data_IF_174777374382
#
_entry.id   IF_174777374382
#
_cell.length_a   1.000
_cell.length_b   1.000
_cell.length_c   1.000
_cell.angle_alpha   90.00
_cell.angle_beta   90.00
_cell.angle_gamma   90.00
#
_symmetry.space_group_name_H-M   'P 1'
#
loop_
_entity.id
_entity.type
_entity.pdbx_description
1 polymer ?
#
# COMPACT_ATOMS: atom_id res chain seq x y z
N UNK A 1 10.90 11.18 -24.12
CA UNK A 1 9.21 10.89 -23.49
C UNK A 1 8.90 9.73 -23.03
N UNK A 2 8.99 9.99 -21.69
CA UNK A 2 8.97 8.70 -21.16
C UNK A 2 7.56 7.38 -21.59
N UNK A 3 8.12 6.17 -21.88
CA UNK A 3 6.80 5.58 -22.12
C UNK A 3 6.51 5.29 -21.36
N UNK A 4 6.41 5.25 -20.01
CA UNK A 4 5.18 5.12 -18.66
C UNK A 4 4.15 5.64 -18.86
N UNK A 5 4.45 6.76 -19.47
CA UNK A 5 3.22 7.97 -18.88
C UNK A 5 1.81 7.98 -19.61
N UNK A 6 1.95 6.96 -20.49
CA UNK A 6 0.47 6.73 -21.04
C UNK A 6 -0.73 5.50 -19.87
N UNK A 7 0.05 5.23 -18.90
CA UNK A 7 -0.55 3.80 -18.03
C UNK A 7 -0.92 4.87 -16.80
N UNK A 8 -2.53 4.37 -17.20
CA UNK A 8 -3.68 5.49 -15.81
C UNK A 8 -3.49 5.04 -15.19
N UNK A 9 -3.51 5.91 -13.88
CA UNK A 9 -3.37 5.94 -12.71
C UNK A 9 -4.55 5.19 -11.85
N UNK A 10 -4.88 4.36 -11.51
CA UNK A 10 -5.68 4.00 -10.18
C UNK A 10 -6.46 4.61 -10.08
N UNK A 11 -7.68 4.51 -10.10
CA UNK A 11 -9.01 5.19 -9.67
C UNK A 11 -9.17 6.09 -8.45
N UNK A 12 -8.40 4.51 -7.20
CA UNK A 12 -8.72 5.40 -5.66
C UNK A 12 -7.56 5.60 -5.64
N UNK A 13 -6.33 5.87 -6.12
CA UNK A 13 -5.34 6.47 -5.91
C UNK A 13 -5.41 7.99 -5.04
N UNK A 14 -4.59 7.96 -3.89
CA UNK A 14 -4.86 9.23 -3.41
C UNK A 14 -3.43 9.79 -3.32
N UNK A 15 -1.98 9.25 -3.69
CA UNK A 15 -1.15 9.59 -3.97
C UNK A 15 -0.22 8.45 -4.87
N UNK A 16 -0.09 9.10 -5.87
CA UNK A 16 0.98 8.18 -6.99
C UNK A 16 2.26 8.74 -6.48
N UNK A 17 3.90 7.55 -6.77
CA UNK A 17 4.66 7.95 -6.64
C UNK A 17 5.62 8.01 -8.05
N UNK A 18 6.60 8.31 -8.34
CA UNK A 18 7.42 8.55 -9.67
C UNK A 18 7.56 6.95 -9.71
N UNK A 19 8.25 6.79 -11.63
CA UNK A 19 8.43 5.41 -11.84
C UNK A 19 10.01 5.03 -10.95
N UNK A 20 9.99 3.80 -10.58
CA UNK A 20 11.09 3.00 -9.98
C UNK A 20 11.62 2.20 -10.54
N UNK A 21 13.24 1.97 -10.65
CA UNK A 21 13.69 0.24 -11.27
C UNK A 21 12.85 -0.44 -10.11
N UNK A 22 12.25 -1.49 -10.52
CA UNK A 22 11.96 -2.64 -9.43
C UNK A 22 13.01 -3.62 -9.84
N UNK A 23 13.77 -4.05 -8.47
CA UNK A 23 14.84 -4.93 -8.93
C UNK A 23 14.33 -6.65 -7.81
N UNK A 24 13.53 -6.89 -8.83
CA UNK A 24 13.46 -8.19 -8.39
C UNK A 24 14.43 -9.51 -9.43
N UNK A 25 14.79 -10.14 -8.51
CA UNK A 25 16.18 -11.47 -9.11
C UNK A 25 15.49 -11.93 -10.23
N UNK A 26 14.01 -11.70 -10.41
CA UNK A 26 13.61 -12.72 -11.45
C UNK A 26 13.10 -12.01 -12.60
N UNK A 27 13.13 -11.06 -13.15
CA UNK A 27 12.35 -9.93 -14.54
C UNK A 27 13.57 -8.97 -14.21
N UNK A 28 14.60 -9.27 -15.46
CA UNK A 28 15.07 -8.09 -16.05
C UNK A 28 14.80 -6.98 -16.55
N UNK A 29 14.96 -6.02 -15.79
CA UNK A 29 14.65 -3.91 -15.39
C UNK A 29 13.05 -3.90 -15.68
N UNK A 30 12.06 -4.39 -14.79
CA UNK A 30 11.00 -3.91 -14.60
C UNK A 30 11.01 -2.70 -13.86
N UNK A 31 9.96 -1.65 -14.00
CA UNK A 31 9.60 0.24 -13.86
C UNK A 31 8.14 -0.54 -12.28
N UNK A 32 8.70 -0.18 -11.90
CA UNK A 32 7.22 0.01 -10.82
C UNK A 32 6.66 1.45 -10.17
N UNK A 33 6.00 2.24 -9.62
CA UNK A 33 5.41 2.70 -9.47
C UNK A 33 4.60 2.35 -8.20
N UNK A 34 5.24 3.11 -6.66
CA UNK A 34 4.11 3.23 -5.40
C UNK A 34 2.53 3.85 -5.75
N UNK A 35 1.87 3.70 -5.25
CA UNK A 35 0.46 4.62 -5.21
C UNK A 35 0.10 4.70 -3.42
N UNK A 36 -1.27 5.40 -3.02
CA UNK A 36 -1.65 5.21 -1.57
C UNK A 36 -2.88 5.26 -1.76
N UNK A 37 -3.32 3.74 -1.54
CA UNK A 37 -5.14 4.24 -1.90
C UNK A 37 -5.58 4.65 -0.22
N UNK A 38 -4.99 4.57 0.84
CA UNK A 38 -5.93 5.08 1.81
C UNK A 38 -4.74 4.60 2.92
N UNK A 39 -5.05 5.66 4.09
CA UNK A 39 -3.97 5.26 5.41
C UNK A 39 -4.65 5.65 6.35
N UNK A 40 -4.76 4.92 7.81
CA UNK A 40 -5.22 5.25 8.96
C UNK A 40 -4.21 4.71 9.59
N UNK A 41 -3.82 6.32 11.02
CA UNK A 41 -3.20 5.85 11.70
C UNK A 41 -3.80 5.52 13.21
N UNK A 42 -2.86 5.15 13.86
CA UNK A 42 -3.15 4.36 15.69
C UNK A 42 -2.31 4.83 16.09
N UNK A 43 -2.92 5.74 17.00
CA UNK A 43 -2.13 6.63 18.19
C UNK A 43 -1.69 5.72 19.10
N UNK A 44 -0.16 5.84 18.89
CA UNK A 44 0.52 4.93 20.22
C UNK A 44 1.19 6.16 21.14
N UNK A 45 0.91 5.51 22.78
CA UNK A 45 1.68 6.36 24.34
C UNK A 45 2.54 6.04 24.26
N UNK A 46 3.70 5.23 23.53
CA UNK A 46 4.91 5.75 23.72
C UNK A 46 6.00 6.02 22.60
N UNK A 47 5.32 5.72 21.19
CA UNK A 47 6.39 6.27 20.27
C UNK A 47 5.38 6.99 19.18
N UNK A 48 5.51 7.69 18.23
CA UNK A 48 5.21 7.77 16.64
C UNK A 48 4.29 7.17 16.64
N UNK A 49 2.86 7.97 15.84
CA UNK A 49 1.77 7.11 15.57
C UNK A 49 1.62 6.02 14.52
N UNK A 50 1.67 5.04 14.66
CA UNK A 50 1.86 3.80 14.01
C UNK A 50 0.77 3.71 12.49
N UNK A 51 1.09 3.78 11.20
CA UNK A 51 1.01 3.93 10.09
C UNK A 51 0.76 2.65 9.49
N UNK A 52 -0.79 2.61 9.01
CA UNK A 52 -1.50 1.37 8.64
C UNK A 52 -2.09 1.91 7.01
N UNK A 53 -1.41 1.17 5.79
CA UNK A 53 -1.80 1.95 4.58
C UNK A 53 -2.00 0.42 3.36
N UNK A 54 -3.38 1.42 2.66
CA UNK A 54 -3.68 0.36 1.57
C UNK A 54 -2.67 0.83 0.51
N UNK A 55 -1.61 0.01 -0.03
CA UNK A 55 -1.23 0.41 -0.96
C UNK A 55 -0.93 -0.34 -1.71
N UNK A 56 -0.38 0.09 -3.10
CA UNK A 56 -0.34 -1.15 -4.53
C UNK A 56 1.27 -0.42 -5.19
N UNK A 57 1.49 -1.58 -5.94
CA UNK A 57 2.37 -1.52 -6.77
C UNK A 57 1.73 -1.34 -7.85
N UNK A 58 2.05 -0.54 -8.92
CA UNK A 58 1.52 -0.49 -10.59
C UNK A 58 2.67 -0.86 -11.82
N UNK A 59 2.35 -2.07 -12.72
CA UNK A 59 3.97 -1.87 -13.39
C UNK A 59 3.43 -1.63 -14.87
N UNK A 60 4.65 -1.92 -15.90
CA UNK A 60 4.66 -1.08 -16.84
C UNK A 60 3.57 -1.81 -18.13
N UNK A 61 3.19 -3.02 -18.06
CA UNK A 61 1.92 -3.92 -18.73
C UNK A 61 0.40 -3.38 -17.64
N UNK A 62 0.43 -2.58 -17.16
CA UNK A 62 -0.68 -2.13 -16.51
C UNK A 62 -1.54 -3.01 -15.34
N UNK A 63 -0.62 -3.83 -15.44
CA UNK A 63 -0.85 -4.80 -14.03
C UNK A 63 -0.78 -4.55 -12.65
N UNK A 64 -1.57 -4.25 -11.83
CA UNK A 64 -1.67 -3.96 -10.11
C UNK A 64 -1.77 -4.75 -8.96
N UNK A 65 -0.52 -4.59 -8.14
CA UNK A 65 -0.84 -5.96 -6.82
C UNK A 65 -1.16 -4.85 -6.16
N UNK A 66 -1.77 -5.27 -4.97
CA UNK A 66 -1.97 -4.56 -4.01
C UNK A 66 -1.93 -5.52 -2.19
N UNK A 67 -1.66 -4.41 -1.05
CA UNK A 67 -1.13 -5.11 -0.35
C UNK A 67 -1.40 -3.90 0.83
N UNK A 68 -0.85 -4.25 2.19
CA UNK A 68 -1.41 -3.62 3.49
C UNK A 68 0.15 -3.62 3.98
N UNK A 69 0.81 -2.01 3.90
CA UNK A 69 1.70 -1.85 4.70
C UNK A 69 1.66 -1.17 6.21
N UNK A 70 2.18 -1.87 7.19
CA UNK A 70 2.93 -1.28 8.31
C UNK A 70 3.96 -1.03 8.67
N UNK A 71 3.84 0.84 8.67
CA UNK A 71 4.82 1.74 9.13
C UNK A 71 5.17 2.20 10.47
N UNK A 72 5.99 1.61 11.16
CA UNK A 72 6.20 0.90 12.65
C UNK A 72 5.64 0.45 13.53
N UNK A 73 5.25 0.08 14.76
CA UNK A 73 5.06 -0.86 16.04
C UNK A 73 6.20 -2.01 15.93
N UNK A 74 7.39 -1.36 16.85
CA UNK A 74 8.04 -2.48 17.76
C UNK A 74 8.07 -3.37 19.36
N UNK A 75 7.15 -1.98 19.29
CA UNK A 75 6.72 -2.22 21.02
C UNK A 75 5.57 -1.69 21.02
N UNK A 76 4.12 -2.17 21.14
CA UNK A 76 2.45 -2.15 21.51
C UNK A 76 2.42 -2.47 22.64
N UNK A 77 1.58 -2.01 24.01
CA UNK A 77 1.02 -2.38 24.86
C UNK A 77 0.08 -3.51 24.41
N UNK A 78 -0.64 -4.23 25.31
CA UNK A 78 -1.89 -5.38 25.04
C UNK A 78 -2.95 -4.26 24.67
N UNK A 79 -3.65 -2.93 24.66
CA UNK A 79 -4.49 -2.11 23.98
C UNK A 79 -4.34 -1.49 23.19
N UNK A 80 -3.00 -0.94 22.40
CA UNK A 80 -2.32 -0.86 21.19
C UNK A 80 -2.23 -1.46 20.35
N UNK A 81 -1.48 -2.74 20.85
CA UNK A 81 -1.89 -3.75 20.21
C UNK A 81 -3.51 -4.36 19.79
N UNK A 82 -4.33 -4.49 20.21
CA UNK A 82 -5.91 -4.62 20.02
C UNK A 82 -6.52 -3.61 18.96
N UNK A 83 -5.93 -2.16 19.00
CA UNK A 83 -6.42 -1.59 18.23
C UNK A 83 -5.33 -1.64 16.97
N UNK A 84 -4.27 -2.06 16.87
CA UNK A 84 -3.82 -2.01 15.92
C UNK A 84 -4.36 -3.51 14.76
N UNK A 85 -4.09 -4.07 15.57
CA UNK A 85 -5.20 -5.39 14.72
C UNK A 85 -6.47 -5.10 14.56
N UNK A 86 -7.03 -4.55 14.54
CA UNK A 86 -8.72 -4.22 14.61
C UNK A 86 -8.50 -3.49 13.22
N UNK A 87 -7.62 -1.94 13.50
CA UNK A 87 -7.22 -1.77 12.24
C UNK A 87 -6.68 -2.35 11.30
N UNK A 88 -5.76 -3.18 11.29
CA UNK A 88 -5.14 -3.70 10.34
C UNK A 88 -6.91 -4.99 9.62
N UNK A 89 -7.85 -5.02 10.37
CA UNK A 89 -8.68 -6.15 9.88
C UNK A 89 -9.53 -5.29 8.72
N UNK A 90 -9.73 -4.29 9.20
CA UNK A 90 -10.70 -3.06 8.72
C UNK A 90 -9.75 -2.79 6.75
N UNK A 91 -8.20 -2.85 7.07
CA UNK A 91 -7.83 -2.57 6.21
C UNK A 91 -7.62 -3.97 5.01
N UNK A 92 -7.57 -5.10 5.51
CA UNK A 92 -7.96 -6.45 4.86
C UNK A 92 -9.10 -6.42 4.29
N UNK A 93 -10.21 -6.12 5.09
CA UNK A 93 -11.77 -5.95 4.47
C UNK A 93 -11.89 -4.56 3.22
N UNK A 94 -11.14 -4.27 3.22
CA UNK A 94 -11.11 -2.90 2.28
C UNK A 94 -10.01 -3.57 1.04
N UNK A 95 -8.92 -4.47 1.28
CA UNK A 95 -8.58 -5.05 0.30
C UNK A 95 -9.35 -5.87 -0.38
N UNK A 96 -10.05 -6.72 0.13
CA UNK A 96 -11.19 -7.78 -0.28
C UNK A 96 -11.86 -7.19 -1.11
N UNK A 97 -12.20 -6.14 -0.39
CA UNK A 97 -13.81 -5.43 -1.85
C UNK A 97 -12.55 -5.19 -2.73
N UNK A 98 -12.00 -4.37 -2.67
CA UNK A 98 -11.11 -3.70 -4.04
C UNK A 98 -10.77 -4.90 -5.10
N UNK A 99 -10.22 -5.82 -4.54
CA UNK A 99 -9.85 -7.25 -5.36
C UNK A 99 -10.99 -8.42 -5.84
N UNK A 100 -12.19 -7.75 -4.54
CA UNK A 100 -13.71 -8.87 -5.26
C UNK A 100 -13.97 -7.92 -5.89
N UNK A 101 -14.30 -6.64 -6.29
CA UNK A 101 -15.43 -5.43 -6.84
C UNK A 101 -14.56 -5.88 -8.42
N UNK A 102 -13.47 -6.10 -8.87
CA UNK A 102 -12.54 -6.30 -10.22
C UNK A 102 -13.12 -7.74 -10.86
N UNK A 103 -14.06 -8.57 -10.37
CA UNK A 103 -14.85 -9.44 -11.20
C UNK A 103 -15.95 -9.08 -12.60
#
# INVERSE_FOLDING_TARGET
>A
MNELTHIPVPPEATWVGEWVPYDADSVPHSWVRHFTVRKWTVDTFLQDPAEIELVGAQFPDGSIEMFICLESALYLDAGEGFMMSTTVSRAAEELERTQGGRR
#
